data_IF_499435420997
#
_entry.id   IF_499435420997
#
_cell.length_a   1.000
_cell.length_b   1.000
_cell.length_c   1.000
_cell.angle_alpha   90.00
_cell.angle_beta   90.00
_cell.angle_gamma   90.00
#
_symmetry.space_group_name_H-M   'P 1'
#
loop_
_entity.id
_entity.type
_entity.pdbx_description
1 polymer ?
#
# COMPACT_ATOMS: atom_id res chain seq x y z
N UNK A 1 30.16 26.24 19.88
CA UNK A 1 28.85 25.76 18.98
C UNK A 1 27.61 25.60 18.96
N UNK A 2 27.08 26.35 18.01
CA UNK A 2 27.18 26.74 16.28
C UNK A 2 25.98 26.27 15.78
N UNK A 3 24.98 27.16 16.20
CA UNK A 3 23.48 27.12 15.18
C UNK A 3 23.95 27.85 14.47
N UNK A 4 24.41 26.93 12.67
CA UNK A 4 24.46 27.90 11.77
C UNK A 4 23.23 28.37 10.71
N UNK A 5 22.33 29.13 10.96
CA UNK A 5 21.11 29.57 10.36
C UNK A 5 21.32 29.20 8.97
N UNK A 6 20.90 28.63 7.87
CA UNK A 6 21.09 28.99 6.48
C UNK A 6 20.08 29.75 6.36
N UNK A 7 20.55 31.43 6.04
CA UNK A 7 19.81 31.81 5.38
C UNK A 7 18.62 31.96 4.46
N UNK A 8 17.73 32.35 4.86
CA UNK A 8 16.59 31.70 3.48
C UNK A 8 17.42 33.00 2.75
N UNK A 9 17.57 32.28 1.46
CA UNK A 9 17.43 32.87 0.30
C UNK A 9 16.53 34.01 -0.80
N UNK A 10 15.57 33.90 0.11
CA UNK A 10 14.01 34.39 -0.65
C UNK A 10 14.02 35.49 -0.15
N UNK A 11 14.68 36.55 -0.78
CA UNK A 11 14.56 38.26 -0.31
C UNK A 11 12.89 37.95 -1.24
N UNK A 12 12.33 38.67 0.16
CA UNK A 12 10.58 39.52 -0.35
C UNK A 12 10.61 40.51 -0.73
N UNK A 13 11.72 41.14 -1.60
CA UNK A 13 12.12 42.50 -1.54
C UNK A 13 11.87 42.76 -3.36
N UNK A 14 11.59 41.01 -3.84
CA UNK A 14 11.48 41.52 -5.23
C UNK A 14 9.72 40.87 -6.15
N UNK A 15 8.77 41.26 -5.24
CA UNK A 15 7.68 40.86 -5.51
C UNK A 15 6.81 42.18 -5.68
N UNK A 16 6.79 43.07 -6.92
CA UNK A 16 6.08 44.00 -6.92
C UNK A 16 4.68 43.46 -7.10
N UNK A 17 3.94 44.21 -6.31
CA UNK A 17 2.54 43.72 -6.68
C UNK A 17 1.83 44.54 -7.98
N UNK A 18 1.96 43.87 -8.91
CA UNK A 18 1.28 43.72 -10.17
C UNK A 18 -0.26 43.95 -9.85
N UNK A 19 -0.45 45.83 -9.99
CA UNK A 19 -1.66 46.28 -9.40
C UNK A 19 -2.56 46.13 -10.84
N UNK A 20 -2.80 45.26 -11.22
CA UNK A 20 -4.11 44.97 -12.60
C UNK A 20 -4.96 45.45 -12.09
N UNK A 21 -5.42 46.97 -12.66
CA UNK A 21 -6.81 47.14 -12.25
C UNK A 21 -7.78 46.34 -13.44
N UNK A 22 -8.70 44.98 -12.73
CA UNK A 22 -9.36 44.61 -14.06
C UNK A 22 -10.83 44.78 -13.63
N UNK A 23 -11.62 45.46 -14.25
CA UNK A 23 -12.95 45.56 -14.43
C UNK A 23 -13.42 44.29 -14.37
N UNK A 24 -13.55 43.04 -13.94
CA UNK A 24 -13.54 41.91 -14.18
C UNK A 24 -13.66 40.86 -12.86
N UNK A 25 -13.36 41.49 -11.96
CA UNK A 25 -13.55 41.06 -10.50
C UNK A 25 -15.12 40.99 -10.27
N UNK A 26 -15.92 41.88 -10.95
CA UNK A 26 -17.53 42.04 -10.19
C UNK A 26 -18.04 40.94 -10.96
N UNK A 27 -17.80 40.77 -12.25
CA UNK A 27 -18.11 40.03 -13.22
C UNK A 27 -17.72 38.57 -12.53
N UNK A 28 -16.64 37.75 -12.28
CA UNK A 28 -16.58 36.76 -11.90
C UNK A 28 -17.37 36.42 -10.59
N UNK A 29 -17.59 37.14 -9.17
CA UNK A 29 -18.65 37.12 -8.64
C UNK A 29 -19.99 36.39 -9.11
N UNK A 30 -20.62 37.72 -9.90
CA UNK A 30 -21.66 37.18 -10.28
C UNK A 30 -21.72 36.05 -11.04
N UNK A 31 -20.83 35.24 -11.87
CA UNK A 31 -20.86 33.98 -12.39
C UNK A 31 -20.74 33.06 -11.07
N UNK A 32 -20.20 33.05 -9.90
CA UNK A 32 -20.17 32.40 -8.70
C UNK A 32 -20.97 32.48 -7.83
N UNK A 33 -21.90 33.01 -8.05
CA UNK A 33 -23.53 33.02 -7.71
C UNK A 33 -24.91 32.14 -8.51
N UNK A 34 -23.96 31.61 -9.98
CA UNK A 34 -25.13 31.04 -10.75
C UNK A 34 -25.82 29.54 -9.71
N UNK A 35 -26.85 29.97 -9.43
CA UNK A 35 -27.54 28.48 -8.61
C UNK A 35 -27.27 27.45 -9.64
N UNK A 36 -27.58 27.77 -10.99
CA UNK A 36 -27.61 26.41 -11.89
C UNK A 36 -26.46 25.45 -11.71
N UNK A 37 -25.25 26.49 -11.46
CA UNK A 37 -23.43 25.40 -11.50
C UNK A 37 -23.67 24.60 -10.15
N UNK A 38 -24.31 25.53 -8.92
CA UNK A 38 -24.43 25.20 -7.78
C UNK A 38 -25.55 23.55 -7.68
N UNK A 39 -26.54 23.60 -8.52
CA UNK A 39 -27.56 22.71 -8.27
C UNK A 39 -26.94 21.70 -9.58
N UNK A 40 -26.36 22.11 -10.36
CA UNK A 40 -25.41 20.82 -11.01
C UNK A 40 -24.50 20.34 -10.42
N UNK A 41 -23.42 20.70 -9.26
CA UNK A 41 -22.37 20.46 -8.59
C UNK A 41 -23.16 19.94 -7.40
N UNK A 42 -24.45 20.22 -6.66
CA UNK A 42 -24.91 19.29 -5.67
C UNK A 42 -25.83 18.05 -6.52
N UNK A 43 -25.31 17.71 -7.88
CA UNK A 43 -25.13 15.95 -8.42
C UNK A 43 -24.22 15.05 -7.77
N UNK A 44 -23.01 15.21 -6.88
CA UNK A 44 -22.03 15.02 -6.51
C UNK A 44 -20.98 15.28 -7.18
N UNK A 45 -19.79 16.02 -6.86
CA UNK A 45 -18.54 16.46 -7.14
C UNK A 45 -18.06 15.19 -7.87
N UNK A 46 -17.81 14.91 -8.87
CA UNK A 46 -17.04 13.93 -9.83
C UNK A 46 -15.59 14.80 -9.85
N UNK A 47 -14.81 14.01 -8.77
CA UNK A 47 -13.47 14.49 -9.13
C UNK A 47 -12.95 14.39 -11.20
N UNK A 48 -12.56 15.68 -11.73
CA UNK A 48 -11.93 15.34 -12.48
C UNK A 48 -10.86 14.55 -13.11
N UNK A 49 -9.73 14.41 -12.22
CA UNK A 49 -9.07 13.29 -11.74
C UNK A 49 -8.51 12.90 -10.45
N UNK A 50 -7.81 11.77 -10.80
CA UNK A 50 -7.26 11.53 -9.38
C UNK A 50 -5.84 12.44 -8.61
N UNK A 51 -4.94 12.72 -9.73
CA UNK A 51 -3.83 12.99 -9.43
C UNK A 51 -2.61 11.44 -9.96
N UNK A 52 -3.29 10.45 -9.71
CA UNK A 52 -2.50 9.45 -10.43
C UNK A 52 -2.48 8.63 -11.51
N UNK A 53 -1.08 8.37 -11.90
CA UNK A 53 -1.03 7.94 -13.13
C UNK A 53 -1.95 6.83 -13.30
N UNK A 54 -2.33 6.27 -14.31
CA UNK A 54 -3.25 5.22 -14.84
C UNK A 54 -4.61 4.31 -13.58
N UNK A 55 -4.72 5.11 -12.63
CA UNK A 55 -5.95 5.26 -11.64
C UNK A 55 -6.96 6.29 -12.49
N UNK A 56 -8.27 6.00 -12.94
CA UNK A 56 -8.97 6.40 -13.65
C UNK A 56 -10.06 6.78 -12.39
N UNK A 57 -10.71 8.05 -12.79
CA UNK A 57 -11.75 8.18 -11.74
C UNK A 57 -12.97 7.38 -11.84
N UNK A 58 -13.52 6.82 -10.91
CA UNK A 58 -14.71 5.87 -10.46
C UNK A 58 -16.11 6.79 -10.88
N UNK A 59 -17.00 6.83 -11.86
CA UNK A 59 -18.53 7.09 -11.61
C UNK A 59 -19.28 7.02 -10.57
N UNK A 60 -19.24 5.25 -9.87
CA UNK A 60 -20.01 4.92 -9.11
C UNK A 60 -19.24 4.66 -7.68
N UNK A 61 -18.63 5.08 -7.28
CA UNK A 61 -17.56 4.58 -6.41
C UNK A 61 -18.54 3.45 -5.08
N UNK A 62 -19.77 4.16 -4.35
CA UNK A 62 -20.31 3.30 -3.04
C UNK A 62 -20.84 1.81 -3.94
N UNK A 63 -21.74 2.17 -5.06
CA UNK A 63 -22.25 0.66 -5.95
C UNK A 63 -20.50 -0.15 -5.65
N UNK A 64 -19.25 -0.04 -6.63
CA UNK A 64 -19.00 -0.85 -6.95
C UNK A 64 -18.27 -1.46 -5.65
N UNK A 65 -18.10 -0.40 -4.68
CA UNK A 65 -17.25 -0.96 -3.28
C UNK A 65 -18.31 -1.59 -2.48
N UNK A 66 -19.50 -1.44 -2.79
CA UNK A 66 -20.43 -2.60 -1.98
C UNK A 66 -20.85 -4.00 -2.65
N UNK A 67 -20.74 -3.84 -4.22
CA UNK A 67 -20.66 -4.68 -5.01
C UNK A 67 -19.07 -6.36 -4.33
N UNK A 68 -18.33 -4.82 -3.85
CA UNK A 68 -16.65 -6.05 -4.26
C UNK A 68 -16.45 -6.28 -2.56
N UNK A 69 -16.76 -5.64 -1.56
CA UNK A 69 -17.20 -6.17 -0.41
C UNK A 69 -17.90 -7.31 0.26
N UNK A 70 -19.19 -6.98 -0.66
CA UNK A 70 -19.63 -8.36 -0.63
C UNK A 70 -19.57 -10.14 -1.05
N UNK A 71 -18.80 -9.79 -2.26
CA UNK A 71 -18.12 -10.52 -2.98
C UNK A 71 -17.24 -11.24 -2.15
N UNK A 72 -16.29 -10.35 -1.74
CA UNK A 72 -15.45 -10.79 -1.01
C UNK A 72 -15.60 -11.29 0.73
N UNK A 73 -16.24 -10.99 1.61
CA UNK A 73 -17.45 -11.78 2.47
C UNK A 73 -18.01 -12.83 2.07
N UNK A 74 -18.50 -13.21 0.75
CA UNK A 74 -18.70 -14.72 0.59
C UNK A 74 -17.98 -15.47 0.01
N UNK A 75 -16.72 -14.76 -0.26
CA UNK A 75 -15.45 -15.76 -0.54
C UNK A 75 -14.95 -16.27 0.63
N UNK A 76 -15.01 -15.81 1.67
CA UNK A 76 -14.77 -15.84 3.01
C UNK A 76 -15.23 -16.45 3.81
N UNK A 77 -16.57 -16.99 3.77
CA UNK A 77 -17.17 -17.93 4.53
C UNK A 77 -16.90 -19.13 3.89
N UNK A 78 -16.69 -19.13 2.47
CA UNK A 78 -15.88 -20.82 2.45
C UNK A 78 -14.32 -20.97 3.19
N UNK A 79 -14.04 -20.46 3.68
CA UNK A 79 -12.74 -20.45 4.68
C UNK A 79 -13.30 -21.30 5.92
N UNK A 80 -12.48 -22.38 7.20
CA UNK A 80 -12.63 -22.22 7.83
C UNK A 80 -13.26 -21.05 9.20
N UNK A 81 -13.68 -20.79 10.36
CA UNK A 81 -14.03 -19.82 10.65
C UNK A 81 -12.96 -19.56 11.87
N UNK A 82 -11.69 -20.59 12.68
CA UNK A 82 -10.70 -20.44 13.03
C UNK A 82 -9.24 -19.73 12.28
N UNK A 83 -9.66 -19.67 11.02
CA UNK A 83 -8.37 -19.25 10.42
C UNK A 83 -8.56 -17.48 11.01
N UNK A 84 -6.68 -17.43 10.71
CA UNK A 84 -6.41 -16.01 11.08
C UNK A 84 -6.73 -14.77 10.30
N UNK A 85 -6.44 -14.94 9.30
CA UNK A 85 -6.97 -14.80 7.85
C UNK A 85 -8.51 -14.43 8.09
N UNK A 86 -9.12 -14.97 7.92
CA UNK A 86 -10.66 -14.93 7.88
C UNK A 86 -11.23 -13.78 8.77
N UNK A 87 -10.93 -14.16 10.24
CA UNK A 87 -11.11 -13.57 11.31
C UNK A 87 -11.13 -11.95 10.92
N UNK A 88 -9.67 -11.81 10.76
CA UNK A 88 -9.24 -10.16 10.39
C UNK A 88 -9.61 -9.66 9.02
N UNK A 89 -9.66 -10.08 8.20
CA UNK A 89 -10.15 -9.88 6.96
C UNK A 89 -11.56 -9.21 6.97
N UNK A 90 -12.59 -10.36 8.00
CA UNK A 90 -13.78 -9.91 8.02
C UNK A 90 -14.13 -8.90 8.42
N UNK A 91 -13.62 -8.86 9.53
CA UNK A 91 -13.59 -7.75 10.29
C UNK A 91 -13.65 -6.17 9.66
N UNK A 92 -12.18 -6.16 8.48
CA UNK A 92 -11.57 -4.93 8.33
C UNK A 92 -12.77 -5.24 7.03
N UNK A 93 -13.48 -5.54 6.53
CA UNK A 93 -14.18 -5.57 5.44
C UNK A 93 -15.55 -5.49 5.49
N UNK A 94 -16.09 -5.78 6.92
CA UNK A 94 -17.20 -5.30 7.69
C UNK A 94 -17.26 -4.20 7.80
N UNK A 95 -16.18 -3.43 8.78
CA UNK A 95 -15.96 -1.99 9.38
C UNK A 95 -16.29 -1.18 8.12
N UNK A 96 -15.24 -1.42 6.75
CA UNK A 96 -15.61 -0.47 5.71
C UNK A 96 -16.68 -0.68 4.74
N UNK A 97 -17.49 -1.75 4.94
CA UNK A 97 -18.78 -1.92 4.55
C UNK A 97 -19.69 -1.18 4.99
N UNK A 98 -19.77 -1.24 6.68
CA UNK A 98 -20.50 -0.07 7.04
C UNK A 98 -20.00 1.38 6.97
N UNK A 99 -19.05 1.50 6.90
CA UNK A 99 -18.42 3.04 6.50
C UNK A 99 -19.61 3.31 5.16
N UNK A 100 -19.34 2.62 4.26
CA UNK A 100 -19.77 3.12 2.22
C UNK A 100 -21.12 2.97 2.62
N UNK A 101 -22.02 1.90 3.66
CA UNK A 101 -23.54 2.26 3.84
C UNK A 101 -23.87 3.38 4.71
N UNK A 102 -23.31 3.68 5.70
CA UNK A 102 -23.37 4.81 6.47
C UNK A 102 -23.53 6.23 5.69
N UNK A 103 -22.51 6.24 5.16
CA UNK A 103 -21.71 7.78 4.53
C UNK A 103 -22.49 7.69 2.88
N UNK A 104 -22.88 8.93 2.77
CA UNK A 104 -23.62 9.70 1.66
C UNK A 104 -22.61 9.94 0.75
N UNK A 105 -21.69 10.81 0.95
CA UNK A 105 -20.75 11.53 0.01
C UNK A 105 -19.05 10.72 0.07
N UNK A 106 -18.47 10.54 -1.20
CA UNK A 106 -17.43 9.92 -1.24
C UNK A 106 -16.22 10.87 0.11
N UNK A 107 -16.16 12.27 0.03
CA UNK A 107 -14.88 12.83 0.80
C UNK A 107 -14.93 12.17 2.54
N UNK A 108 -16.30 11.67 3.21
CA UNK A 108 -16.20 11.09 3.78
C UNK A 108 -15.99 9.83 4.20
N UNK A 109 -16.22 8.82 3.40
CA UNK A 109 -15.69 7.61 2.88
C UNK A 109 -14.13 7.74 3.08
N UNK A 110 -13.00 8.77 2.48
CA UNK A 110 -11.95 9.02 2.84
C UNK A 110 -11.75 8.96 4.10
N UNK A 111 -12.34 10.31 4.23
CA UNK A 111 -11.75 10.41 6.19
C UNK A 111 -11.77 9.24 7.00
N UNK A 112 -13.06 8.99 6.75
CA UNK A 112 -13.36 7.72 8.12
C UNK A 112 -12.50 6.70 7.91
N UNK A 113 -12.24 5.96 6.13
CA UNK A 113 -11.35 5.01 6.48
C UNK A 113 -9.56 5.38 6.24
N UNK A 114 -9.64 6.48 5.86
CA UNK A 114 -8.67 6.91 6.08
C UNK A 114 -6.83 6.00 5.43
N UNK A 115 -7.41 5.37 3.87
CA UNK A 115 -6.94 4.66 3.59
C UNK A 115 -6.90 5.85 1.69
N UNK A 116 -6.40 6.54 1.56
CA UNK A 116 -6.32 7.30 0.78
C UNK A 116 -7.49 7.67 -0.46
N UNK A 117 -7.47 8.01 -1.92
CA UNK A 117 -8.85 8.28 -2.50
C UNK A 117 -9.36 6.71 -2.33
N UNK A 118 -10.97 7.03 -3.20
CA UNK A 118 -11.83 5.67 -2.90
C UNK A 118 -11.49 4.97 -4.10
N UNK A 119 -11.16 5.65 -5.08
CA UNK A 119 -10.01 4.76 -6.31
C UNK A 119 -9.65 3.43 -5.71
N UNK A 120 -8.72 4.33 -5.10
CA UNK A 120 -7.64 2.63 -4.67
C UNK A 120 -8.04 1.95 -3.17
N UNK A 121 -8.94 2.58 -2.80
CA UNK A 121 -10.29 1.43 -1.90
C UNK A 121 -10.24 0.71 -3.16
N UNK A 122 -11.39 1.11 -4.09
CA UNK A 122 -11.97 0.45 -5.21
C UNK A 122 -10.53 -1.23 -5.63
N UNK A 123 -9.27 -0.46 -6.31
CA UNK A 123 -8.20 -1.41 -6.32
C UNK A 123 -7.78 -2.70 -4.93
N UNK A 124 -7.81 -2.02 -4.07
CA UNK A 124 -7.46 -2.59 -2.61
C UNK A 124 -8.59 -3.76 -2.42
N UNK A 125 -9.78 -3.24 -2.70
CA UNK A 125 -10.74 -4.42 -2.89
C UNK A 125 -11.13 -5.33 -3.84
N UNK A 126 -10.27 -5.08 -5.02
CA UNK A 126 -10.59 -6.12 -5.88
C UNK A 126 -9.21 -7.44 -5.95
N UNK A 127 -8.05 -6.49 -5.45
CA UNK A 127 -6.93 -7.49 -5.34
C UNK A 127 -7.07 -8.08 -3.41
N UNK A 128 -8.15 -8.21 -2.67
CA UNK A 128 -8.40 -8.40 -2.13
C UNK A 128 -9.23 -9.74 -2.40
N UNK A 129 -10.34 -9.07 -3.72
CA UNK A 129 -10.98 -10.65 -3.92
C UNK A 129 -10.15 -11.54 -4.62
N UNK A 130 -9.49 -11.33 -5.15
CA UNK A 130 -8.35 -12.36 -6.32
C UNK A 130 -7.39 -12.60 -5.09
N UNK A 131 -7.21 -12.28 -4.06
CA UNK A 131 -6.48 -13.06 -3.27
C UNK A 131 -7.15 -13.89 -1.99
N UNK A 132 -8.32 -13.37 -1.79
CA UNK A 132 -9.54 -14.28 -1.27
C UNK A 132 -9.34 -15.69 -1.84
N UNK A 133 -9.71 -15.77 -3.15
CA UNK A 133 -9.87 -16.73 -4.09
C UNK A 133 -8.73 -17.00 -4.11
N UNK A 134 -7.72 -16.86 -4.21
CA UNK A 134 -6.26 -17.49 -4.48
C UNK A 134 -5.96 -18.03 -2.80
N UNK A 135 -6.17 -17.53 -1.75
CA UNK A 135 -6.49 -18.42 -0.43
C UNK A 135 -6.92 -20.08 -0.05
N UNK A 136 -8.48 -20.35 -0.85
CA UNK A 136 -9.00 -20.65 -1.18
C UNK A 136 -8.44 -22.59 -1.68
N UNK A 137 -7.69 -22.19 -2.34
CA UNK A 137 -6.58 -22.72 -3.27
C UNK A 137 -5.41 -22.79 -2.44
N UNK A 138 -4.63 -22.14 -1.43
CA UNK A 138 -3.33 -22.22 -1.17
C UNK A 138 -3.59 -22.73 0.65
N UNK A 139 -4.72 -22.43 1.28
CA UNK A 139 -5.14 -23.20 2.21
C UNK A 139 -4.25 -22.97 3.65
N UNK A 140 -3.79 -21.70 4.06
CA UNK A 140 -2.23 -21.17 4.56
C UNK A 140 -2.91 -21.44 6.30
N UNK A 141 -3.69 -21.93 6.18
CA UNK A 141 -4.25 -22.19 7.71
C UNK A 141 -4.05 -23.96 7.97
N UNK A 142 -3.83 -24.35 7.47
CA UNK A 142 -2.69 -25.70 7.44
C UNK A 142 -1.71 -25.49 8.18
N UNK A 143 -1.52 -26.47 9.07
CA UNK A 143 -0.03 -26.72 10.21
C UNK A 143 1.35 -26.06 8.73
N UNK A 144 2.37 -26.23 9.23
CA UNK A 144 3.74 -26.35 8.43
C UNK A 144 3.64 -26.87 7.83
N UNK A 145 3.91 -27.47 6.28
CA UNK A 145 4.78 -28.60 5.72
C UNK A 145 5.57 -29.14 6.63
N UNK A 146 7.07 -28.66 6.94
CA UNK A 146 7.81 -28.60 7.82
C UNK A 146 8.11 -27.80 8.17
N UNK A 147 9.19 -28.19 9.58
CA UNK A 147 9.71 -27.06 10.29
C UNK A 147 11.26 -26.98 10.23
N UNK A 148 11.31 -25.53 10.27
CA UNK A 148 12.94 -24.76 10.02
C UNK A 148 13.82 -26.14 10.63
N UNK A 149 15.16 -26.24 9.70
CA UNK A 149 16.09 -26.91 10.22
C UNK A 149 16.56 -26.38 11.11
N UNK A 150 17.03 -26.79 12.02
CA UNK A 150 17.74 -26.50 13.20
C UNK A 150 18.97 -25.51 12.83
N UNK A 151 19.01 -24.49 13.42
CA UNK A 151 20.40 -23.05 13.17
C UNK A 151 19.80 -22.28 11.44
N UNK A 152 18.91 -22.96 11.11
CA UNK A 152 18.26 -22.07 9.26
C UNK A 152 17.95 -20.67 9.86
N UNK A 153 17.27 -20.20 11.01
CA UNK A 153 17.24 -18.98 11.31
C UNK A 153 18.22 -17.76 12.57
N UNK A 154 19.34 -18.85 12.59
CA UNK A 154 20.32 -18.04 13.64
C UNK A 154 20.87 -17.17 12.96
N UNK A 155 20.89 -15.92 13.44
CA UNK A 155 21.63 -14.77 12.76
C UNK A 155 22.60 -13.86 14.12
N UNK A 156 23.80 -13.30 13.75
CA UNK A 156 24.50 -13.75 12.97
C UNK A 156 24.83 -15.41 12.33
N UNK A 157 25.31 -15.66 10.95
CA UNK A 157 25.74 -16.96 10.73
C UNK A 157 26.45 -17.28 11.61
N UNK A 158 26.56 -18.60 12.60
CA UNK A 158 27.65 -19.46 13.29
C UNK A 158 28.44 -19.91 12.50
N UNK A 159 29.45 -19.84 12.32
CA UNK A 159 30.53 -20.17 11.77
C UNK A 159 30.61 -21.90 11.86
N UNK A 160 30.61 -22.94 11.35
CA UNK A 160 30.87 -24.20 10.99
C UNK A 160 31.73 -24.54 12.00
N UNK A 161 31.21 -24.59 13.50
CA UNK A 161 32.00 -25.25 14.68
C UNK A 161 31.93 -26.83 14.18
N UNK A 162 32.66 -27.60 13.68
CA UNK A 162 32.74 -28.81 13.08
C UNK A 162 31.79 -29.77 14.61
N UNK A 163 30.81 -30.82 13.71
CA UNK A 163 30.72 -31.70 13.78
C UNK A 163 29.69 -32.17 12.89
N UNK A 164 28.98 -32.29 11.64
CA UNK A 164 28.15 -32.70 10.92
C UNK A 164 28.72 -34.45 11.09
N UNK A 165 27.12 -35.30 11.64
CA UNK A 165 27.46 -36.45 11.10
C UNK A 165 27.41 -36.70 9.58
N UNK A 166 28.24 -37.87 9.50
CA UNK A 166 28.63 -38.42 8.15
C UNK A 166 27.77 -38.27 7.11
N UNK A 167 27.42 -37.93 6.48
CA UNK A 167 25.93 -37.96 5.61
C UNK A 167 25.48 -36.63 4.97
N UNK A 168 25.54 -35.44 4.83
CA UNK A 168 24.73 -34.43 4.35
C UNK A 168 25.90 -34.10 3.02
N UNK A 169 24.92 -34.12 1.92
CA UNK A 169 25.58 -34.16 0.71
C UNK A 169 25.83 -32.19 0.52
N UNK A 170 26.62 -31.39 1.42
CA UNK A 170 26.69 -30.14 1.49
C UNK A 170 28.01 -30.12 0.88
N UNK A 171 28.62 -30.45 -0.10
CA UNK A 171 29.86 -30.19 -0.70
C UNK A 171 29.61 -29.00 -1.22
N UNK A 172 29.51 -27.98 -1.05
CA UNK A 172 29.89 -26.61 -2.14
C UNK A 172 31.42 -26.48 -2.09
N UNK A 173 32.22 -27.09 -2.03
CA UNK A 173 34.13 -26.93 -2.28
C UNK A 173 33.80 -26.27 -4.23
N UNK A 174 32.93 -24.66 -4.14
CA UNK A 174 33.40 -24.39 -5.34
C UNK A 174 34.98 -23.76 -5.34
N UNK A 175 35.60 -24.13 -5.76
CA UNK A 175 37.15 -23.69 -6.02
C UNK A 175 37.51 -22.63 -6.59
N UNK A 176 37.91 -21.69 -5.36
CA UNK A 176 38.32 -20.52 -5.64
C UNK A 176 40.25 -21.01 -5.44
N UNK A 177 41.04 -21.08 -6.80
CA UNK A 177 42.19 -21.49 -6.78
C UNK A 177 42.57 -19.92 -6.32
N UNK A 178 42.85 -19.88 -5.65
CA UNK A 178 43.48 -18.55 -5.17
C UNK A 178 44.87 -19.28 -5.12
N UNK A 179 45.60 -18.30 -6.07
CA UNK A 179 47.02 -19.07 -6.63
C UNK A 179 48.20 -18.27 -5.63
N UNK A 180 48.25 -19.09 -4.28
CA UNK A 180 49.38 -19.01 -3.22
C UNK A 180 49.84 -20.61 -3.33
N UNK A 181 50.23 -20.88 -4.36
CA UNK A 181 51.45 -21.99 -4.37
C UNK A 181 52.75 -21.64 -4.56
N UNK A 182 54.10 -22.18 -4.10
CA UNK A 182 55.15 -22.06 -4.45
C UNK A 182 56.18 -21.19 -3.22
N UNK A 183 55.97 -20.71 -2.28
CA UNK A 183 57.66 -20.41 -1.86
C UNK A 183 57.46 -20.33 -0.17
N UNK A 184 56.85 -21.43 0.51
CA UNK A 184 57.58 -22.15 1.66
C UNK A 184 57.63 -23.23 2.02
N UNK A 185 58.72 -23.94 1.12
CA UNK A 185 59.24 -25.22 0.93
C UNK A 185 60.47 -25.01 0.34
N UNK A 186 61.51 -24.22 1.14
CA UNK A 186 62.43 -24.52 0.61
C UNK A 186 63.60 -23.06 1.59
N UNK A 187 63.19 -23.57 2.83
CA UNK A 187 64.22 -23.22 4.32
C UNK A 187 64.19 -24.11 5.23
N UNK A 188 65.23 -25.06 5.41
CA UNK A 188 66.01 -25.50 6.35
C UNK A 188 66.74 -24.65 7.15
#
# INVERSE_FOLDING_TARGET
MGERWISNPFKEEYFEPASLSIPEKDKLLELASDTTLKNLFNGGMVNLTTGLTGLVVSKHPHHTLGILYNKILRSLQKMPSNAAYRKYTEKIISERARIVETTSTVSEIENNIGCGQVEELIVQAENELVLARKMLGWKPWEPLVQDAAPHQWAWPPAKCDGELPSGSPCDDSIGLHSGQGLLERLLQ
#
